data_IF_243910097535
#
_entry.id   IF_243910097535
#
_cell.length_a   1.000
_cell.length_b   1.000
_cell.length_c   1.000
_cell.angle_alpha   90.00
_cell.angle_beta   90.00
_cell.angle_gamma   90.00
#
_symmetry.space_group_name_H-M   'P 1'
#
loop_
_entity.id
_entity.type
_entity.pdbx_description
1 polymer ?
#
# COMPACT_ATOMS: atom_id res chain seq x y z
N UNK A 1 -3.50 -17.40 20.29
CA UNK A 1 -3.38 -15.56 21.03
C UNK A 1 -2.33 -15.11 20.75
N UNK A 2 -2.78 -13.98 19.56
CA UNK A 2 -0.92 -13.34 19.36
C UNK A 2 -0.97 -12.11 20.67
N UNK A 3 -0.71 -11.64 21.52
CA UNK A 3 -0.52 -10.63 22.10
C UNK A 3 0.16 -9.66 20.98
N UNK A 4 -0.65 -9.21 20.26
CA UNK A 4 0.10 -7.89 19.66
C UNK A 4 0.21 -6.78 20.90
N UNK A 5 1.11 -6.70 21.30
CA UNK A 5 1.75 -5.67 21.92
C UNK A 5 1.69 -4.70 21.17
N UNK A 6 1.00 -3.51 21.81
CA UNK A 6 0.56 -2.42 21.95
C UNK A 6 2.16 -1.15 21.02
N UNK A 7 2.94 -2.12 20.03
CA UNK A 7 3.89 -1.49 19.61
C UNK A 7 3.70 -0.17 18.83
N UNK A 8 3.92 0.73 19.55
CA UNK A 8 3.88 2.55 18.88
C UNK A 8 4.08 2.64 17.55
N UNK A 9 4.10 2.45 16.59
CA UNK A 9 4.82 2.59 15.03
C UNK A 9 4.96 4.19 14.96
N UNK A 10 5.94 4.51 14.57
CA UNK A 10 6.55 5.93 14.06
C UNK A 10 5.08 6.27 12.79
N UNK A 11 4.98 7.59 12.45
CA UNK A 11 3.53 8.16 11.58
C UNK A 11 4.36 7.80 10.41
N UNK A 12 4.01 6.66 9.73
CA UNK A 12 3.75 5.98 8.14
C UNK A 12 4.24 4.43 8.52
N UNK A 13 4.67 3.92 9.91
CA UNK A 13 4.93 2.58 10.03
C UNK A 13 3.34 1.76 10.00
N UNK A 14 3.71 0.44 9.40
CA UNK A 14 2.67 0.28 9.14
C UNK A 14 2.23 -1.88 9.17
N UNK A 15 2.12 -2.64 9.99
CA UNK A 15 1.98 -4.22 9.62
C UNK A 15 1.55 -4.14 8.12
N UNK A 16 2.24 -5.34 7.69
CA UNK A 16 2.48 -5.84 5.92
C UNK A 16 0.74 -6.79 6.54
N UNK A 17 0.26 -7.19 7.56
CA UNK A 17 -1.02 -7.74 7.31
C UNK A 17 -2.05 -6.88 7.57
N UNK A 18 -1.77 -5.18 7.78
CA UNK A 18 -2.84 -4.11 8.20
C UNK A 18 -2.84 -3.60 6.36
N UNK A 19 -1.33 -3.67 5.72
CA UNK A 19 -1.67 -2.92 4.32
C UNK A 19 -2.40 -4.02 3.28
N UNK A 20 -1.95 -5.81 3.62
CA UNK A 20 -1.90 -7.13 2.47
C UNK A 20 -4.08 -6.98 2.50
N UNK A 21 -4.50 -6.46 1.44
CA UNK A 21 -5.90 -6.47 1.75
C UNK A 21 -6.26 -5.03 1.37
N UNK A 22 -5.75 -4.06 1.69
CA UNK A 22 -6.20 -2.45 1.37
C UNK A 22 -6.86 -2.58 -0.22
N UNK A 23 -7.53 -1.77 -0.35
CA UNK A 23 -7.61 -0.99 -1.35
C UNK A 23 -7.15 -0.13 -2.04
N UNK A 24 -6.52 -0.31 -3.42
CA UNK A 24 -5.49 0.97 -3.36
C UNK A 24 -6.37 1.81 -4.52
N UNK A 25 -6.75 3.71 -4.49
CA UNK A 25 -7.06 4.25 -5.66
C UNK A 25 -5.98 5.15 -5.79
N UNK A 26 -6.79 5.89 -7.21
CA UNK A 26 -5.81 7.25 -7.28
C UNK A 26 -6.20 8.55 -7.13
N UNK A 27 -5.68 9.46 -6.88
CA UNK A 27 -5.77 10.88 -6.53
C UNK A 27 -7.18 11.24 -6.67
N UNK A 28 -7.99 10.73 -7.72
CA UNK A 28 -9.93 11.08 -7.74
C UNK A 28 -10.71 9.96 -7.34
N UNK A 29 -10.22 9.02 -6.50
CA UNK A 29 -10.75 7.88 -5.46
C UNK A 29 -11.26 7.27 -6.46
N UNK A 30 -10.97 6.95 -7.98
CA UNK A 30 -11.03 5.62 -8.59
C UNK A 30 -9.88 4.20 -8.22
N UNK A 31 -10.85 3.27 -7.92
CA UNK A 31 -10.14 1.61 -7.79
C UNK A 31 -9.50 1.68 -8.63
N UNK A 32 -8.09 1.33 -7.90
CA UNK A 32 -6.96 0.55 -9.11
C UNK A 32 -7.28 -1.00 -8.85
N UNK A 33 -7.03 -0.95 -7.54
CA UNK A 33 -7.03 -2.80 -7.01
C UNK A 33 -6.81 -2.78 -5.59
N UNK A 34 -6.40 -3.82 -5.18
CA UNK A 34 -6.22 -4.69 -3.79
C UNK A 34 -5.15 -4.85 -3.72
N UNK A 35 -4.21 -4.42 -2.89
CA UNK A 35 -2.74 -5.05 -2.15
C UNK A 35 -2.78 -6.38 -1.70
N UNK A 36 -2.39 -7.54 -2.75
CA UNK A 36 -2.43 -8.73 -2.20
C UNK A 36 -0.41 -9.18 -1.52
N UNK A 37 0.18 -8.58 -1.66
CA UNK A 37 1.41 -8.57 -1.42
C UNK A 37 2.38 -7.65 -1.26
N UNK A 38 3.65 -7.72 -0.30
CA UNK A 38 4.50 -6.81 -0.33
C UNK A 38 6.06 -7.83 -0.36
N UNK A 39 7.16 -7.04 -1.11
CA UNK A 39 8.33 -7.44 -1.37
C UNK A 39 9.26 -6.63 -0.61
N UNK A 40 9.62 -6.85 0.62
CA UNK A 40 11.28 -6.33 0.60
C UNK A 40 12.12 -6.46 0.25
N UNK A 41 12.53 -5.11 -0.42
CA UNK A 41 13.97 -4.91 -1.38
C UNK A 41 14.62 -4.25 -0.34
N UNK A 42 15.99 -4.70 -0.65
CA UNK A 42 17.24 -3.54 0.03
C UNK A 42 16.93 -1.77 0.47
N UNK A 43 15.73 -1.71 -0.64
CA UNK A 43 15.81 0.30 -0.97
C UNK A 43 14.56 0.54 -0.18
N UNK A 44 13.51 0.25 -0.83
CA UNK A 44 12.02 0.46 -0.44
C UNK A 44 11.16 -1.09 -0.56
N UNK A 45 10.22 -1.06 0.41
CA UNK A 45 8.89 -2.02 -0.07
C UNK A 45 8.46 -1.67 -1.81
N UNK A 46 8.19 -2.80 -2.07
CA UNK A 46 7.63 -3.11 -3.18
C UNK A 46 6.05 -3.63 -2.95
N UNK A 47 4.60 -2.88 -3.18
CA UNK A 47 3.43 -3.34 -3.14
C UNK A 47 2.81 -3.61 -4.38
N UNK A 48 2.34 -5.50 -4.25
CA UNK A 48 1.77 -6.17 -5.63
C UNK A 48 0.49 -5.55 -4.99
N UNK A 49 -0.31 -4.90 -6.18
CA UNK A 49 -1.13 -4.61 -6.47
C UNK A 49 -2.07 -5.58 -7.56
N UNK A 50 -3.39 -6.25 -7.36
CA UNK A 50 -4.18 -6.37 -8.15
C UNK A 50 -5.58 -6.12 -8.46
N UNK A 51 -5.22 -5.34 -9.79
CA UNK A 51 -6.48 -4.80 -10.44
C UNK A 51 -6.54 -5.39 -11.85
N UNK A 52 -7.08 -4.55 -12.87
CA UNK A 52 -6.97 -5.08 -14.52
C UNK A 52 -5.58 -5.72 -14.66
N UNK A 53 -4.42 -5.41 -13.95
CA UNK A 53 -3.38 -6.77 -14.09
C UNK A 53 -2.64 -6.35 -12.54
N UNK A 54 -1.31 -7.08 -12.72
CA UNK A 54 -0.92 -6.48 -11.72
C UNK A 54 0.25 -5.56 -11.74
N UNK A 55 0.51 -4.41 -10.30
CA UNK A 55 0.83 -3.48 -10.49
C UNK A 55 2.29 -3.75 -9.47
N UNK A 56 3.76 -3.46 -9.56
CA UNK A 56 4.49 -2.94 -8.50
C UNK A 56 4.79 -1.10 -8.14
N UNK A 57 4.30 -1.07 -7.09
CA UNK A 57 4.13 -0.19 -6.67
C UNK A 57 5.34 0.02 -5.46
N UNK A 58 6.30 1.01 -5.68
CA UNK A 58 7.40 1.53 -4.54
C UNK A 58 6.14 2.28 -3.42
N UNK A 59 6.88 1.77 -2.24
CA UNK A 59 6.14 2.22 -0.79
C UNK A 59 7.40 3.77 -0.92
N UNK A 60 6.95 4.60 -1.43
CA UNK A 60 7.75 6.14 -1.44
C UNK A 60 6.82 7.14 -0.97
N UNK A 61 6.93 8.10 -0.60
CA UNK A 61 6.18 9.48 -0.05
C UNK A 61 5.15 9.85 -1.51
N UNK A 62 6.65 9.69 -2.39
CA UNK A 62 6.01 10.45 -4.42
C UNK A 62 4.51 9.62 -4.79
N UNK A 63 4.49 8.57 -4.09
CA UNK A 63 3.85 7.59 -4.55
C UNK A 63 2.33 7.28 -3.90
N UNK A 64 2.92 6.80 -2.63
CA UNK A 64 1.94 6.95 -1.84
C UNK A 64 1.40 7.86 -0.75
N UNK A 65 0.34 8.36 -0.72
CA UNK A 65 -0.08 9.75 -0.37
C UNK A 65 -1.35 9.25 1.02
N UNK A 66 -1.90 8.51 1.26
CA UNK A 66 -2.27 8.01 2.22
C UNK A 66 -2.70 6.64 2.61
N UNK A 67 -2.45 6.36 3.85
CA UNK A 67 -2.94 4.71 4.60
C UNK A 67 -3.75 5.02 5.62
N UNK A 68 -4.73 4.39 5.02
CA UNK A 68 -6.23 4.23 5.90
C UNK A 68 -6.29 2.50 6.57
N UNK A 69 -5.58 2.15 7.11
CA UNK A 69 -5.39 0.72 7.40
C UNK A 69 -7.17 0.09 7.82
N UNK A 70 -7.71 1.12 8.70
CA UNK A 70 -8.94 0.65 9.21
C UNK A 70 -9.97 0.99 8.83
N UNK A 71 -9.81 1.90 7.35
CA UNK A 71 -11.18 1.66 5.99
C UNK A 71 -10.18 0.72 5.23
N UNK A 72 -9.47 0.48 5.46
CA UNK A 72 -8.93 -0.22 4.03
C UNK A 72 -8.48 0.28 3.06
N UNK A 73 -8.48 1.61 2.91
CA UNK A 73 -8.29 2.22 1.38
C UNK A 73 -6.34 3.05 1.67
N UNK A 74 -6.30 2.87 0.57
CA UNK A 74 -4.71 3.80 0.61
C UNK A 74 -4.90 4.28 -0.81
N UNK A 75 -4.81 5.73 -1.16
CA UNK A 75 -4.60 6.65 -2.52
C UNK A 75 -3.13 6.77 -2.36
N UNK A 76 -2.88 6.70 -3.70
CA UNK A 76 -1.73 6.75 -4.55
C UNK A 76 -1.58 7.56 -5.59
N UNK A 77 -0.55 8.22 -5.85
CA UNK A 77 -0.37 9.32 -7.24
C UNK A 77 0.82 8.25 -7.76
N UNK A 78 0.08 7.73 -8.75
CA UNK A 78 1.52 6.76 -9.61
C UNK A 78 2.28 7.49 -10.51
N UNK A 79 3.48 7.66 -10.89
CA UNK A 79 4.36 8.02 -11.15
C UNK A 79 3.66 7.65 -13.08
N UNK A 80 3.87 8.36 -13.95
CA UNK A 80 3.99 8.30 -15.36
C UNK A 80 4.18 6.53 -15.94
N UNK A 81 4.16 5.41 -16.08
CA UNK A 81 4.55 4.50 -17.11
C UNK A 81 4.23 3.05 -15.38
N UNK A 82 3.69 3.51 -14.04
CA UNK A 82 3.62 2.31 -13.25
C UNK A 82 2.02 1.61 -13.44
N UNK A 83 0.79 2.53 -13.92
CA UNK A 83 -0.25 1.41 -14.46
C UNK A 83 -0.25 1.16 -15.56
N UNK A 84 0.63 1.57 -16.78
CA UNK A 84 0.59 1.36 -18.50
C UNK A 84 1.29 0.00 -18.58
#
# INVERSE_FOLDING_TARGET
>A
ERDHEDIVLEENEYYYSDIIGCTVFDDQETPIGRVINIFETGANDVWVIKGSKEYLIPYIADVVKEVDVENKKIIITPMEGLLD
#
